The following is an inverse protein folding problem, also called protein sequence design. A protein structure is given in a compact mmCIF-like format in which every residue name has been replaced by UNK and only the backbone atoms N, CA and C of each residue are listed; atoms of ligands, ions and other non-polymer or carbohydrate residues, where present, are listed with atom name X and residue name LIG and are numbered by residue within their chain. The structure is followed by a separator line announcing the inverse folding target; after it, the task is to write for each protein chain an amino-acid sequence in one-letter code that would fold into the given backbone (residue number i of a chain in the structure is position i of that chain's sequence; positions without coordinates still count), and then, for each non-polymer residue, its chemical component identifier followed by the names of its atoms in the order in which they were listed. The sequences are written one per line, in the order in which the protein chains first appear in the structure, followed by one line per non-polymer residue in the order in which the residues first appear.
data_IF_894662806366
#
_entry.id   IF_894662806366
#
_cell.length_a   1.000
_cell.length_b   1.000
_cell.length_c   1.000
_cell.angle_alpha   90.00
_cell.angle_beta   90.00
_cell.angle_gamma   90.00
#
_symmetry.space_group_name_H-M   'P 1'
#
loop_
_entity.id
_entity.type
_entity.pdbx_description
1 polymer ?
#
# COMPACT_ATOMS: atom_id res chain seq x y z
N UNK A 1 -3.62 -6.04 -31.20
CA UNK A 1 -4.91 -6.81 -30.92
C UNK A 1 -5.36 -7.88 -31.82
N UNK A 2 -4.34 -8.90 -31.28
CA UNK A 2 -4.25 -10.06 -32.12
C UNK A 2 -4.02 -11.53 -31.05
N UNK A 3 -4.18 -10.90 -29.50
CA UNK A 3 -3.99 -12.13 -28.39
C UNK A 3 -5.63 -12.34 -28.22
N UNK A 4 -6.61 -11.66 -28.41
CA UNK A 4 -7.65 -12.02 -28.39
C UNK A 4 -8.45 -12.81 -29.16
N UNK A 5 -7.85 -13.07 -30.44
CA UNK A 5 -8.45 -14.06 -31.42
C UNK A 5 -7.73 -15.43 -31.42
N UNK A 6 -7.09 -16.04 -31.07
CA UNK A 6 -6.60 -17.31 -30.54
C UNK A 6 -7.30 -17.58 -29.66
N UNK A 7 -7.40 -17.05 -28.41
CA UNK A 7 -8.00 -16.94 -26.92
C UNK A 7 -9.63 -17.33 -27.09
N UNK A 8 -10.38 -17.27 -28.11
CA UNK A 8 -11.56 -17.17 -28.43
C UNK A 8 -11.73 -18.64 -28.94
N UNK A 9 -10.94 -18.68 -29.91
CA UNK A 9 -11.05 -20.14 -31.15
C UNK A 9 -10.42 -21.36 -29.88
N UNK A 10 -9.74 -20.87 -29.19
CA UNK A 10 -9.29 -22.22 -27.80
C UNK A 10 -10.30 -22.27 -27.10
N UNK A 11 -11.31 -21.15 -26.59
CA UNK A 11 -12.42 -21.08 -25.57
C UNK A 11 -13.62 -22.25 -26.26
N UNK A 12 -13.52 -21.78 -27.60
CA UNK A 12 -14.77 -22.17 -28.82
C UNK A 12 -14.25 -23.70 -28.56
N UNK A 13 -13.21 -23.94 -28.96
CA UNK A 13 -12.88 -25.42 -29.36
C UNK A 13 -13.31 -26.09 -28.03
N UNK A 14 -12.66 -25.82 -26.70
CA UNK A 14 -13.31 -26.98 -25.32
C UNK A 14 -14.41 -26.76 -25.34
N UNK A 15 -15.45 -25.54 -25.37
CA UNK A 15 -16.62 -25.61 -24.82
C UNK A 15 -17.25 -26.69 -26.09
N UNK A 16 -16.92 -26.40 -27.50
CA UNK A 16 -17.70 -27.90 -28.62
C UNK A 16 -17.01 -29.04 -27.86
N UNK A 17 -15.90 -29.04 -27.40
CA UNK A 17 -15.69 -30.67 -26.97
C UNK A 17 -16.32 -30.76 -25.54
N UNK A 18 -16.43 -30.37 -24.60
CA UNK A 18 -17.16 -30.26 -23.56
C UNK A 18 -18.83 -30.65 -23.65
N UNK A 19 -19.27 -30.27 -24.92
CA UNK A 19 -20.94 -30.44 -25.53
C UNK A 19 -20.77 -31.75 -25.75
N UNK A 20 -19.88 -31.98 -26.53
CA UNK A 20 -20.08 -33.36 -27.74
C UNK A 20 -19.86 -34.38 -26.26
N UNK A 21 -19.45 -34.17 -25.02
CA UNK A 21 -18.53 -35.18 -24.02
C UNK A 21 -20.04 -35.00 -23.54
N UNK A 22 -20.81 -34.27 -23.35
CA UNK A 22 -22.00 -33.72 -22.16
C UNK A 22 -23.47 -34.58 -23.43
N UNK A 23 -23.45 -34.79 -24.72
CA UNK A 23 -24.00 -35.26 -25.20
C UNK A 23 -23.85 -36.86 -25.59
N UNK A 24 -22.49 -37.20 -24.55
CA UNK A 24 -22.02 -38.62 -25.31
C UNK A 24 -23.17 -39.11 -23.77
N UNK A 25 -22.59 -38.49 -22.69
CA UNK A 25 -23.32 -39.05 -21.73
C UNK A 25 -24.53 -39.10 -21.41
N UNK A 26 -25.25 -37.57 -22.04
CA UNK A 26 -26.84 -37.95 -21.73
C UNK A 26 -26.89 -39.27 -22.58
N UNK A 27 -26.56 -39.79 -24.00
CA UNK A 27 -26.84 -40.66 -24.55
C UNK A 27 -26.59 -42.12 -24.13
N UNK A 28 -25.63 -42.31 -22.74
CA UNK A 28 -25.36 -43.32 -21.89
C UNK A 28 -26.31 -43.10 -20.93
N UNK A 29 -26.81 -42.22 -20.46
CA UNK A 29 -27.44 -41.90 -19.64
C UNK A 29 -29.33 -42.19 -19.97
N UNK A 30 -29.72 -41.69 -20.89
CA UNK A 30 -30.93 -42.57 -21.89
C UNK A 30 -30.64 -43.74 -22.20
N UNK A 31 -30.00 -44.43 -22.86
CA UNK A 31 -29.43 -45.78 -22.75
C UNK A 31 -29.67 -46.79 -21.69
N UNK A 32 -29.59 -46.19 -20.57
CA UNK A 32 -29.25 -47.01 -19.20
C UNK A 32 -30.79 -46.60 -18.85
N UNK A 33 -31.12 -45.49 -18.95
CA UNK A 33 -32.86 -45.24 -18.68
C UNK A 33 -33.08 -47.15 -19.58
N UNK A 34 -33.28 -46.78 -21.03
CA UNK A 34 -33.95 -47.40 -21.89
C UNK A 34 -33.98 -48.74 -21.54
N UNK A 35 -32.39 -49.31 -21.38
CA UNK A 35 -32.07 -50.69 -20.58
C UNK A 35 -32.67 -51.27 -19.35
N UNK A 36 -32.75 -49.83 -18.47
CA UNK A 36 -33.73 -50.36 -16.87
C UNK A 36 -35.24 -50.09 -17.12
N UNK A 37 -35.64 -49.45 -18.12
CA UNK A 37 -36.93 -49.46 -18.05
C UNK A 37 -38.25 -50.64 -18.75
N UNK A 38 -37.50 -51.60 -19.51
CA UNK A 38 -38.14 -53.02 -19.88
C UNK A 38 -37.83 -53.93 -19.49
N UNK A 39 -37.64 -54.15 -18.41
CA UNK A 39 -37.35 -55.64 -17.65
C UNK A 39 -38.05 -55.63 -15.76
N UNK A 40 -38.45 -54.74 -15.66
CA UNK A 40 -39.76 -55.25 -14.31
C UNK A 40 -41.21 -55.77 -14.33
N UNK A 41 -41.18 -56.64 -15.39
CA UNK A 41 -42.52 -57.78 -15.01
C UNK A 41 -41.57 -58.42 -15.92
N UNK A 42 -42.04 -59.79 -14.80
CA UNK A 42 -41.89 -61.45 -14.91
C UNK A 42 -41.24 -61.99 -13.55
N UNK A 43 -42.28 -62.75 -12.75
CA UNK A 43 -41.71 -64.06 -11.94
C UNK A 43 -41.34 -63.71 -11.19
N UNK A 44 -41.90 -64.26 -9.62
CA UNK A 44 -42.68 -65.39 -9.31
C UNK A 44 -43.22 -65.17 -7.69
N UNK A 45 -44.59 -65.37 -7.51
CA UNK A 45 -44.89 -66.24 -6.45
C UNK A 45 -46.48 -66.50 -7.24
N UNK A 46 -46.61 -67.76 -7.73
CA UNK A 46 -47.40 -68.50 -7.99
C UNK A 46 -47.32 -69.60 -6.86
N UNK A 47 -47.94 -68.91 -5.37
CA UNK A 47 -48.77 -70.32 -4.82
C UNK A 47 -50.24 -70.01 -4.25
N UNK A 48 -50.83 -71.09 -4.44
CA UNK A 48 -51.99 -71.35 -3.81
C UNK A 48 -53.22 -70.29 -4.42
N UNK A 49 -54.07 -70.41 -6.09
CA UNK A 49 -55.09 -71.06 -5.38
C UNK A 49 -56.21 -71.67 -4.40
N UNK A 50 -56.70 -71.47 -3.52
CA UNK A 50 -57.51 -71.46 -3.03
C UNK A 50 -58.72 -70.81 -3.31
N UNK A 51 -59.72 -71.11 -4.11
CA UNK A 51 -61.47 -70.58 -4.45
C UNK A 51 -61.76 -70.71 -2.55
N UNK A 52 -61.71 -69.25 -2.12
CA UNK A 52 -62.60 -69.11 -1.52
C UNK A 52 -63.22 -67.50 -1.83
N UNK A 53 -64.23 -67.93 -3.23
CA UNK A 53 -64.82 -66.83 -3.21
C UNK A 53 -65.94 -66.45 -1.44
N UNK A 54 -65.05 -65.96 -0.41
CA UNK A 54 -66.52 -65.22 0.00
C UNK A 54 -66.82 -63.88 -1.31
N UNK A 55 -67.87 -64.03 -1.45
CA UNK A 55 -68.32 -63.08 -1.90
C UNK A 55 -68.90 -62.25 -0.67
N UNK A 56 -67.98 -61.59 -0.32
CA UNK A 56 -68.64 -60.15 0.13
C UNK A 56 -69.63 -60.26 -0.23
N UNK A 57 -70.91 -60.61 0.05
CA UNK A 57 -72.31 -60.04 -0.68
C UNK A 57 -72.34 -58.82 0.09
N UNK A 58 -72.09 -58.12 -1.03
CA UNK A 58 -72.56 -56.57 -1.30
C UNK A 58 -74.04 -56.73 -1.02
N UNK A 59 -74.75 -56.21 0.27
CA UNK A 59 -75.81 -56.44 0.15
C UNK A 59 -76.42 -55.32 0.60
N UNK A 60 -76.07 -54.27 0.44
CA UNK A 60 -76.48 -52.89 1.07
C UNK A 60 -75.76 -51.67 0.89
N UNK A 61 -76.44 -50.69 0.12
CA UNK A 61 -75.81 -49.56 0.00
C UNK A 61 -74.18 -49.13 0.60
N UNK A 62 -74.44 -49.44 1.69
CA UNK A 62 -73.25 -49.27 2.97
C UNK A 62 -72.07 -49.98 2.16
N UNK A 63 -72.22 -51.17 2.09
CA UNK A 63 -70.91 -51.86 1.61
C UNK A 63 -69.99 -51.30 0.07
N UNK A 64 -70.84 -51.02 -0.54
CA UNK A 64 -70.72 -50.19 -1.94
C UNK A 64 -69.71 -48.47 -1.36
N UNK A 65 -70.48 -48.11 -0.45
CA UNK A 65 -69.72 -46.68 -0.27
C UNK A 65 -68.87 -47.18 0.82
N UNK A 66 -68.43 -48.09 1.24
CA UNK A 66 -67.23 -48.55 1.81
C UNK A 66 -65.68 -49.14 1.53
N UNK A 67 -66.23 -49.85 0.20
CA UNK A 67 -65.32 -49.91 -0.88
C UNK A 67 -64.53 -48.64 -1.78
N UNK A 68 -65.67 -47.38 -1.72
CA UNK A 68 -65.19 -46.46 -2.75
C UNK A 68 -64.39 -45.20 -2.08
N UNK A 69 -64.49 -45.74 -0.42
CA UNK A 69 -63.84 -44.77 0.62
C UNK A 69 -62.50 -45.11 0.53
N UNK A 70 -62.21 -46.62 0.37
CA UNK A 70 -60.26 -47.23 0.79
C UNK A 70 -59.92 -47.16 -0.77
N UNK A 71 -60.71 -47.61 -2.21
CA UNK A 71 -60.05 -46.99 -3.37
C UNK A 71 -59.55 -45.69 -3.61
N UNK A 72 -60.44 -44.51 -2.55
CA UNK A 72 -60.25 -42.89 -2.89
C UNK A 72 -59.34 -42.87 -2.28
N UNK A 73 -59.05 -43.06 -1.10
CA UNK A 73 -57.63 -43.20 -0.04
C UNK A 73 -56.45 -43.71 -0.95
N UNK A 74 -56.82 -44.90 -0.97
CA UNK A 74 -55.65 -45.68 -2.06
C UNK A 74 -54.85 -44.70 -3.29
N UNK A 75 -56.32 -44.62 -3.99
CA UNK A 75 -55.84 -43.36 -4.97
C UNK A 75 -54.86 -42.36 -4.87
N UNK A 76 -55.48 -41.51 -3.95
CA UNK A 76 -54.71 -40.30 -3.22
C UNK A 76 -53.38 -40.82 -2.74
N UNK A 77 -53.09 -41.84 -2.10
CA UNK A 77 -51.87 -42.50 -1.72
C UNK A 77 -51.01 -42.58 -2.99
N UNK A 78 -51.59 -43.12 -3.73
CA UNK A 78 -50.53 -43.56 -5.10
C UNK A 78 -50.12 -42.10 -5.82
N UNK A 79 -51.06 -41.17 -6.01
CA UNK A 79 -50.72 -39.48 -6.51
C UNK A 79 -50.25 -38.69 -5.48
N UNK A 80 -50.10 -38.85 -4.17
CA UNK A 80 -49.64 -38.15 -3.22
C UNK A 80 -48.01 -38.77 -3.07
N UNK A 81 -47.63 -40.04 -3.25
CA UNK A 81 -46.88 -40.95 -3.08
C UNK A 81 -46.51 -41.04 -1.63
N UNK A 82 -46.87 -41.22 -0.56
CA UNK A 82 -47.62 -40.93 0.66
C UNK A 82 -47.79 -42.76 1.18
N UNK A 83 -46.60 -43.25 1.76
CA UNK A 83 -46.82 -44.11 2.52
C UNK A 83 -48.04 -44.02 4.15
N UNK A 84 -47.97 -42.72 4.56
CA UNK A 84 -48.80 -43.25 5.54
C UNK A 84 -50.19 -42.92 5.10
N UNK A 85 -50.79 -42.31 3.93
CA UNK A 85 -52.08 -42.50 3.40
C UNK A 85 -52.04 -44.19 3.26
N UNK A 86 -51.12 -44.74 2.88
CA UNK A 86 -50.87 -46.03 1.94
C UNK A 86 -51.63 -47.09 3.02
N UNK A 87 -50.99 -46.69 4.74
CA UNK A 87 -51.13 -47.32 5.54
C UNK A 87 -52.15 -47.16 6.09
N UNK A 88 -52.78 -46.06 6.41
CA UNK A 88 -54.23 -45.40 6.21
C UNK A 88 -55.59 -46.09 5.75
N UNK A 89 -55.12 -46.47 4.41
CA UNK A 89 -56.36 -47.45 3.70
C UNK A 89 -55.93 -48.65 4.04
N UNK A 90 -54.71 -49.22 4.56
CA UNK A 90 -54.97 -50.78 4.72
C UNK A 90 -55.82 -51.20 6.40
N UNK A 91 -55.55 -50.18 7.30
CA UNK A 91 -56.07 -49.89 8.31
C UNK A 91 -57.47 -49.77 8.33
N UNK A 92 -58.47 -48.89 7.55
CA UNK A 92 -59.40 -48.65 7.18
C UNK A 92 -59.87 -50.23 6.44
N UNK A 93 -59.40 -50.66 5.73
CA UNK A 93 -59.79 -52.12 5.24
C UNK A 93 -59.72 -53.09 5.92
N UNK A 94 -59.09 -52.85 7.12
CA UNK A 94 -59.27 -54.53 8.55
C UNK A 94 -60.17 -54.00 9.13
N UNK A 95 -60.52 -52.38 9.60
CA UNK A 95 -61.68 -51.71 10.70
C UNK A 95 -63.10 -52.30 9.94
N UNK A 96 -63.27 -52.24 8.35
CA UNK A 96 -64.37 -52.36 8.08
C UNK A 96 -64.41 -53.83 7.94
N UNK A 97 -63.46 -54.66 7.48
CA UNK A 97 -63.91 -56.44 7.19
C UNK A 97 -64.14 -56.90 8.58
N UNK A 98 -63.24 -56.47 9.71
CA UNK A 98 -63.15 -57.56 10.52
C UNK A 98 -64.04 -56.88 12.52
N UNK A 99 -64.31 -55.25 12.07
CA UNK A 99 -65.24 -54.31 13.37
C UNK A 99 -66.51 -54.75 13.12
N UNK A 100 -67.32 -55.06 12.43
CA UNK A 100 -68.68 -55.77 12.61
C UNK A 100 -69.66 -56.58 13.81
N UNK A 101 -68.53 -56.94 14.40
CA UNK A 101 -68.48 -58.04 15.52
C UNK A 101 -68.94 -57.58 17.31
N UNK A 102 -68.95 -56.29 17.22
CA UNK A 102 -68.90 -55.75 18.31
C UNK A 102 -70.22 -54.89 18.37
N UNK A 103 -70.96 -54.41 17.59
CA UNK A 103 -71.89 -53.03 17.60
C UNK A 103 -71.53 -52.05 17.38
N UNK A 104 -70.25 -51.53 17.54
CA UNK A 104 -69.98 -50.26 17.43
C UNK A 104 -69.96 -50.16 15.63
N UNK A 105 -70.17 -49.01 15.50
CA UNK A 105 -70.21 -48.31 14.02
C UNK A 105 -68.61 -48.16 13.58
N UNK A 106 -68.50 -49.23 12.73
CA UNK A 106 -66.87 -49.14 11.91
C UNK A 106 -66.97 -47.54 10.79
N UNK A 107 -68.09 -47.21 10.55
CA UNK A 107 -67.61 -45.91 10.19
C UNK A 107 -67.25 -44.48 11.04
N UNK A 108 -67.50 -44.66 12.00
CA UNK A 108 -66.85 -43.83 13.22
C UNK A 108 -65.42 -44.09 13.19
N UNK A 109 -65.03 -45.19 13.51
CA UNK A 109 -63.27 -45.51 13.64
C UNK A 109 -62.64 -44.88 12.51
N UNK A 110 -63.33 -44.96 11.05
CA UNK A 110 -63.09 -44.60 9.80
C UNK A 110 -62.35 -43.21 9.82
N UNK A 111 -63.80 -42.12 9.98
CA UNK A 111 -63.76 -41.10 10.71
C UNK A 111 -62.72 -40.46 11.24
N UNK A 112 -62.65 -40.90 12.62
CA UNK A 112 -61.76 -40.93 13.77
C UNK A 112 -59.86 -41.28 13.00
N UNK A 113 -60.29 -42.44 12.23
CA UNK A 113 -58.71 -42.24 11.69
C UNK A 113 -58.46 -41.22 10.94
N UNK A 114 -59.19 -40.73 9.73
CA UNK A 114 -59.04 -39.59 8.96
C UNK A 114 -58.91 -38.54 9.57
N UNK A 115 -59.45 -38.45 10.48
CA UNK A 115 -59.60 -37.25 11.40
C UNK A 115 -58.11 -36.73 12.46
N UNK A 116 -57.33 -37.98 12.60
CA UNK A 116 -56.59 -38.22 13.19
C UNK A 116 -55.68 -37.72 12.57
N UNK A 117 -55.00 -38.34 10.75
CA UNK A 117 -54.01 -38.18 9.58
C UNK A 117 -54.29 -36.49 9.43
N UNK A 118 -55.43 -35.85 9.30
CA UNK A 118 -56.19 -34.35 8.77
C UNK A 118 -54.79 -33.35 9.91
N UNK A 119 -55.65 -33.62 11.29
CA UNK A 119 -54.89 -32.95 12.84
C UNK A 119 -53.41 -32.99 12.42
N UNK A 120 -52.81 -34.47 12.39
CA UNK A 120 -51.50 -34.64 11.93
C UNK A 120 -50.68 -33.91 10.95
N UNK A 121 -51.30 -33.58 9.73
CA UNK A 121 -50.93 -33.19 8.53
C UNK A 121 -51.18 -31.45 8.44
N UNK A 122 -51.98 -31.50 9.05
CA UNK A 122 -51.93 -29.56 9.96
C UNK A 122 -51.05 -29.88 10.79
N UNK A 123 -50.76 -30.22 12.08
CA UNK A 123 -49.72 -30.19 12.77
C UNK A 123 -48.23 -30.00 12.10
N UNK A 124 -48.07 -31.19 11.24
CA UNK A 124 -47.15 -31.06 10.46
C UNK A 124 -46.73 -29.98 9.38
N UNK A 125 -47.86 -29.47 8.83
CA UNK A 125 -47.88 -28.28 7.97
C UNK A 125 -47.51 -26.67 8.60
N UNK A 126 -48.35 -26.61 10.08
CA UNK A 126 -47.47 -25.54 11.36
C UNK A 126 -46.77 -25.65 11.16
N UNK A 127 -45.92 -27.07 11.60
CA UNK A 127 -44.03 -26.63 11.91
C UNK A 127 -43.53 -26.45 10.94
N UNK A 128 -43.88 -27.08 9.25
CA UNK A 128 -42.66 -26.94 8.45
C UNK A 128 -43.26 -25.12 8.18
N UNK A 129 -44.14 -24.87 8.10
CA UNK A 129 -44.13 -23.49 7.71
C UNK A 129 -43.76 -22.67 8.46
N UNK A 130 -43.51 -22.65 9.88
CA UNK A 130 -42.43 -21.89 10.89
C UNK A 130 -41.51 -22.52 10.75
N UNK A 131 -40.85 -23.35 10.46
CA UNK A 131 -39.69 -24.07 10.00
C UNK A 131 -39.04 -23.25 8.87
N UNK A 132 -39.89 -23.36 7.92
CA UNK A 132 -39.49 -22.59 6.58
C UNK A 132 -39.28 -20.55 6.96
N UNK A 133 -40.23 -20.42 7.45
CA UNK A 133 -40.11 -19.16 7.80
C UNK A 133 -38.70 -18.60 8.70
N UNK A 134 -38.48 -19.69 9.48
CA UNK A 134 -37.39 -19.47 10.51
C UNK A 134 -35.77 -19.47 9.58
N UNK A 135 -35.73 -20.91 8.36
CA UNK A 135 -34.75 -20.43 7.52
C UNK A 135 -34.80 -19.26 6.78
N UNK A 136 -35.83 -18.98 6.41
CA UNK A 136 -35.50 -17.73 5.02
C UNK A 136 -35.44 -16.62 5.82
N UNK A 137 -35.94 -16.32 7.15
CA UNK A 137 -35.47 -15.26 8.12
C UNK A 137 -33.57 -15.48 8.36
N UNK A 138 -32.91 -16.17 8.90
CA UNK A 138 -31.66 -17.13 9.17
C UNK A 138 -30.66 -16.86 7.92
N UNK A 139 -31.38 -16.81 6.63
CA UNK A 139 -30.70 -17.06 5.73
C UNK A 139 -30.37 -15.55 5.28
N UNK A 140 -31.78 -14.91 5.35
CA UNK A 140 -31.67 -13.38 4.92
C UNK A 140 -30.66 -12.65 6.43
N UNK A 141 -30.48 -12.44 7.48
CA UNK A 141 -29.80 -12.16 8.09
C UNK A 141 -28.32 -12.70 7.97
N UNK A 142 -28.11 -13.95 7.68
CA UNK A 142 -26.44 -14.20 7.39
C UNK A 142 -26.21 -13.86 6.14
N UNK A 143 -27.07 -13.58 4.80
CA UNK A 143 -26.70 -12.51 3.84
C UNK A 143 -26.30 -11.04 4.16
N UNK A 144 -27.05 -10.50 4.62
CA UNK A 144 -27.00 -8.92 5.43
C UNK A 144 -25.64 -8.85 5.92
N UNK A 145 -25.31 -9.69 7.24
CA UNK A 145 -24.11 -9.80 7.64
C UNK A 145 -22.74 -9.93 7.01
N UNK A 146 -22.79 -11.14 6.61
CA UNK A 146 -21.60 -11.38 5.33
C UNK A 146 -21.61 -9.97 4.37
N UNK A 147 -22.64 -9.56 3.88
CA UNK A 147 -22.63 -8.18 2.61
C UNK A 147 -21.83 -7.19 3.66
N UNK A 148 -21.94 -7.11 5.04
CA UNK A 148 -21.94 -5.89 6.06
C UNK A 148 -19.93 -6.05 6.16
N UNK A 149 -19.88 -7.34 6.19
CA UNK A 149 -18.46 -7.80 7.16
C UNK A 149 -17.48 -7.57 5.96
N UNK A 150 -17.95 -8.11 4.26
CA UNK A 150 -17.18 -7.70 2.95
C UNK A 150 -16.86 -6.32 2.70
N UNK A 151 -17.96 -5.32 3.19
CA UNK A 151 -17.55 -3.96 3.29
C UNK A 151 -16.37 -3.59 4.29
N UNK A 152 -16.90 -3.94 5.40
CA UNK A 152 -15.58 -3.58 6.60
C UNK A 152 -13.97 -3.67 6.12
N UNK A 153 -14.21 -4.73 5.72
CA UNK A 153 -12.88 -5.50 4.73
C UNK A 153 -12.63 -5.13 3.92
N UNK A 154 -13.42 -4.68 2.87
CA UNK A 154 -12.61 -3.53 2.35
C UNK A 154 -12.59 -2.33 2.36
N UNK A 155 -13.46 -2.01 3.71
CA UNK A 155 -12.68 -0.11 4.16
C UNK A 155 -11.32 -0.36 4.73
N UNK A 156 -11.46 -1.48 5.54
CA UNK A 156 -10.20 -1.75 6.54
C UNK A 156 -9.18 -1.99 5.44
N UNK A 157 -8.90 -2.67 4.19
CA UNK A 157 -8.37 -2.94 3.23
C UNK A 157 -7.73 -1.40 2.65
N UNK A 158 -8.57 -1.27 2.41
CA UNK A 158 -8.33 0.41 1.61
C UNK A 158 -7.56 1.56 2.91
N UNK A 159 -8.22 1.79 4.08
CA UNK A 159 -7.05 2.40 5.16
C UNK A 159 -6.18 1.76 4.95
N UNK A 160 -5.41 0.54 5.66
CA UNK A 160 -4.64 -0.01 5.52
C UNK A 160 -2.90 0.40 4.21
N UNK A 161 -3.99 0.16 2.95
CA UNK A 161 -3.47 0.41 1.75
C UNK A 161 -2.54 2.22 1.60
N UNK A 162 -3.77 2.98 1.89
CA UNK A 162 -3.60 4.58 2.24
C UNK A 162 -2.71 4.75 3.15
N UNK A 163 -2.59 3.96 4.65
CA UNK A 163 -1.89 4.63 5.64
C UNK A 163 -0.59 3.90 5.25
N UNK A 164 -0.14 2.69 4.45
CA UNK A 164 0.91 2.27 4.31
C UNK A 164 1.63 2.63 3.31
N UNK A 165 0.76 3.31 2.34
CA UNK A 165 1.70 3.97 1.19
C UNK A 165 1.92 5.45 1.31
N UNK A 166 1.31 6.19 2.94
CA UNK A 166 1.73 7.36 3.14
C UNK A 166 3.09 6.95 4.03
N UNK A 167 3.33 6.03 4.45
CA UNK A 167 4.48 5.69 5.80
C UNK A 167 5.54 5.41 4.58
N UNK A 168 5.63 4.96 3.66
CA UNK A 168 6.55 4.61 2.79
C UNK A 168 7.08 5.37 1.80
N UNK A 169 6.40 6.67 1.45
CA UNK A 169 6.63 7.84 1.17
C UNK A 169 7.41 8.92 2.15
N UNK A 170 6.52 8.87 3.24
CA UNK A 170 7.42 9.18 4.69
C UNK A 170 8.89 9.15 4.77
N UNK A 171 9.01 7.94 4.80
CA UNK A 171 10.15 6.42 5.31
C UNK A 171 11.41 7.45 3.78
N UNK A 172 10.83 7.10 2.60
CA UNK A 172 11.73 7.93 1.41
C UNK A 172 12.21 9.25 1.63
N UNK A 173 11.25 10.28 1.82
CA UNK A 173 11.56 11.33 2.47
C UNK A 173 12.29 11.87 3.19
N UNK A 174 12.57 10.83 4.40
CA UNK A 174 13.45 11.06 5.42
C UNK A 174 14.51 10.55 5.21
N UNK A 175 15.21 9.87 4.34
CA UNK A 175 16.19 9.52 3.51
C UNK A 175 16.77 10.27 2.90
N UNK A 176 15.79 11.08 1.72
CA UNK A 176 16.44 12.24 0.98
C UNK A 176 16.78 13.17 1.70
N UNK A 177 15.98 13.59 2.97
CA UNK A 177 16.97 14.53 3.97
C UNK A 177 17.81 14.45 4.43
N UNK A 178 18.18 13.00 5.03
CA UNK A 178 18.98 12.53 5.24
C UNK A 178 20.49 12.61 4.96
N UNK A 179 20.37 12.08 3.85
CA UNK A 179 21.37 12.59 2.32
C UNK A 179 21.88 13.96 2.53
N UNK A 180 20.86 14.80 2.17
CA UNK A 180 20.86 16.13 1.87
C UNK A 180 21.77 16.75 3.30
N UNK A 181 21.21 16.38 4.57
CA UNK A 181 22.11 16.66 5.63
C UNK A 181 23.37 16.55 5.22
N UNK A 182 23.79 15.11 5.25
CA UNK A 182 25.46 14.82 5.28
C UNK A 182 25.91 14.84 3.94
N UNK A 183 25.34 16.06 2.59
CA UNK A 183 25.63 16.61 1.69
C UNK A 183 26.09 17.85 2.48
N UNK A 184 25.66 18.17 2.70
CA UNK A 184 25.48 19.89 3.42
C UNK A 184 26.53 19.76 4.56
N UNK A 185 26.31 18.57 5.91
CA UNK A 185 27.64 18.52 6.38
C UNK A 185 29.23 18.39 6.11
N UNK A 186 29.07 17.96 4.86
CA UNK A 186 30.71 18.08 3.85
C UNK A 186 30.76 18.90 3.38
N UNK A 187 29.95 19.88 2.64
CA UNK A 187 30.08 21.00 2.26
C UNK A 187 29.98 22.02 3.36
N UNK A 188 29.77 22.09 4.25
CA UNK A 188 30.53 22.90 5.28
C UNK A 188 31.66 22.54 5.81
N UNK A 189 32.17 21.65 5.66
CA UNK A 189 33.42 21.01 6.52
C UNK A 189 34.64 20.98 4.86
N UNK A 190 34.19 21.24 4.17
CA UNK A 190 34.81 21.98 3.18
C UNK A 190 35.22 23.34 2.98
N UNK A 191 33.95 23.87 3.38
CA UNK A 191 34.21 25.58 3.32
C UNK A 191 35.28 25.74 4.94
N UNK A 192 35.27 25.02 5.57
CA UNK A 192 35.75 25.29 6.94
C UNK A 192 37.08 25.56 6.92
N UNK A 193 37.65 24.42 5.73
CA UNK A 193 39.41 24.25 5.40
C UNK A 193 39.78 25.14 4.42
N UNK A 194 38.71 25.69 3.55
CA UNK A 194 38.97 26.70 2.58
C UNK A 194 39.36 27.77 3.49
N UNK A 195 38.63 27.89 4.14
CA UNK A 195 38.73 29.14 4.86
C UNK A 195 39.30 29.37 6.13
N UNK A 196 40.17 28.23 6.64
CA UNK A 196 41.38 27.63 7.35
C UNK A 196 43.01 28.72 6.46
N UNK A 197 42.35 27.90 5.49
CA UNK A 197 43.93 27.54 4.45
C UNK A 197 44.12 29.08 3.41
N UNK A 198 42.62 29.42 3.48
CA UNK A 198 42.66 31.13 3.07
C UNK A 198 43.37 31.90 3.65
N UNK A 199 42.56 31.99 4.74
CA UNK A 199 42.81 32.56 5.59
C UNK A 199 44.95 33.04 6.16
N UNK A 200 45.23 31.18 6.54
CA UNK A 200 46.73 31.02 6.55
C UNK A 200 47.80 31.75 5.42
N UNK A 201 46.92 31.84 3.95
CA UNK A 201 47.93 32.25 3.43
C UNK A 201 47.40 33.86 2.92
N UNK A 202 46.55 34.17 3.42
CA UNK A 202 46.17 36.08 3.81
C UNK A 202 47.40 36.57 4.65
N UNK A 203 47.06 36.25 5.84
CA UNK A 203 47.73 36.08 6.67
C UNK A 203 49.20 36.37 6.89
N UNK A 204 50.21 35.49 5.63
CA UNK A 204 51.72 35.11 5.38
C UNK A 204 51.71 36.12 4.25
N UNK A 205 50.54 36.73 3.22
CA UNK A 205 50.90 37.37 1.91
C UNK A 205 50.98 38.99 2.68
N UNK A 206 50.15 39.03 4.08
CA UNK A 206 50.10 40.32 4.50
C UNK A 206 51.35 40.77 5.19
N UNK A 207 51.93 40.28 5.85
CA UNK A 207 53.16 39.93 6.61
C UNK A 207 54.54 40.23 5.59
N UNK A 208 54.42 39.56 4.00
CA UNK A 208 55.19 39.36 3.29
C UNK A 208 55.34 41.25 2.78
N UNK A 209 54.30 41.62 2.20
CA UNK A 209 53.65 42.71 1.81
C UNK A 209 53.93 43.75 2.87
N UNK A 210 53.92 43.55 4.34
CA UNK A 210 53.94 44.90 5.31
C UNK A 210 55.46 45.09 4.50
N UNK A 211 56.63 43.96 5.36
CA UNK A 211 57.59 43.80 5.21
C UNK A 211 58.44 44.64 4.09
N UNK A 212 58.21 43.81 3.43
CA UNK A 212 58.60 44.77 1.61
C UNK A 212 58.28 46.17 1.51
N UNK A 213 56.98 46.95 2.12
CA UNK A 213 56.81 48.26 2.40
C UNK A 213 57.57 48.57 3.12
N UNK A 214 57.58 48.40 4.19
CA UNK A 214 58.80 48.40 5.17
C UNK A 214 60.04 48.68 4.53
N UNK A 215 60.74 47.73 3.91
CA UNK A 215 61.89 47.19 3.45
C UNK A 215 62.09 48.68 2.22
N UNK A 216 61.18 48.93 1.04
CA UNK A 216 61.19 49.95 0.38
C UNK A 216 61.22 51.26 0.87
N UNK A 217 60.36 51.71 1.65
CA UNK A 217 60.30 52.94 2.28
C UNK A 217 61.72 53.60 3.24
N UNK A 218 62.43 52.20 3.98
CA UNK A 218 63.60 52.59 4.12
C UNK A 218 65.03 52.76 3.43
N UNK A 219 64.68 51.84 2.39
CA UNK A 219 65.68 52.17 0.74
C UNK A 219 65.48 53.69 0.64
N UNK A 220 64.09 54.24 0.41
CA UNK A 220 63.86 55.39 -0.51
C UNK A 220 64.23 56.88 0.61
N UNK A 221 63.98 56.24 2.06
CA UNK A 221 64.57 57.28 2.98
C UNK A 221 66.76 57.31 2.47
N UNK A 222 66.94 56.38 2.72
CA UNK A 222 68.54 56.56 2.40
C UNK A 222 69.01 57.05 0.54
N UNK A 223 68.25 56.65 0.14
CA UNK A 223 68.28 57.35 -1.33
C UNK A 223 68.07 58.66 -1.09
N UNK A 224 66.94 59.25 -0.66
CA UNK A 224 66.32 60.56 -0.61
C UNK A 224 67.43 61.21 -0.27
N UNK A 225 67.76 60.81 1.47
CA UNK A 225 68.73 61.38 1.69
C UNK A 225 70.47 61.37 1.33
N UNK A 226 70.88 60.61 0.55
CA UNK A 226 72.31 60.38 -0.16
C UNK A 226 71.94 61.27 -1.50
N UNK A 227 70.80 61.75 -2.38
CA UNK A 227 70.76 62.22 -3.57
C UNK A 227 70.35 63.74 -2.91
N UNK A 228 69.33 63.48 -1.86
CA UNK A 228 67.93 65.04 -1.71
C UNK A 228 69.46 65.74 -1.07
N UNK A 229 70.29 65.64 -0.60
CA UNK A 229 71.56 66.32 0.33
C UNK A 229 72.19 67.24 -0.71
N UNK A 230 72.70 66.75 -1.85
CA UNK A 230 72.95 67.80 -2.84
C UNK A 230 72.71 68.50 -3.82
N UNK A 231 71.26 69.13 -3.81
CA UNK A 231 70.53 70.03 -4.13
C UNK A 231 70.53 71.20 -3.06
N UNK A 232 71.14 71.15 -1.86
CA UNK A 232 71.50 72.32 -1.36
C UNK A 232 72.53 72.99 -1.01
N UNK A 233 73.56 72.20 -1.25
CA UNK A 233 75.18 72.24 -1.51
C UNK A 233 75.81 72.91 -3.02
N UNK A 234 75.19 72.42 -3.74
CA UNK A 234 75.34 73.47 -5.15
C UNK A 234 75.03 74.52 -5.77
N UNK A 235 73.91 75.31 -4.48
CA UNK A 235 73.40 76.29 -5.28
C UNK A 235 74.09 77.91 -4.60
N UNK A 236 74.87 77.61 -3.88
CA UNK A 236 75.61 78.49 -3.11
C UNK A 236 77.01 78.93 -3.07
N UNK A 237 77.62 78.78 -4.36
CA UNK A 237 79.11 78.49 -4.96
C UNK A 237 79.57 79.40 -6.02
N UNK A 238 79.21 80.38 -6.51
CA UNK A 238 79.12 81.44 -7.20
C UNK A 238 80.65 81.33 -7.73
N UNK A 239 80.70 81.48 -9.80
CA UNK A 239 81.61 81.96 -9.93
C UNK A 239 82.73 82.93 -9.44
N UNK A 240 84.26 81.94 -9.28
CA UNK A 240 85.17 82.35 -9.41
C UNK A 240 86.80 81.40 -9.29
N UNK A 241 87.18 80.75 -10.83
CA UNK A 241 88.58 81.24 -10.69
C UNK A 241 88.42 80.57 -11.99
N UNK A 242 88.94 81.30 -13.49
CA UNK A 242 89.80 80.92 -13.85
C UNK A 242 91.14 80.84 -13.62
N UNK A 243 92.31 80.53 -14.73
CA UNK A 243 93.19 80.14 -14.37
C UNK A 243 94.31 79.39 -13.30
N UNK A 244 94.91 78.20 -13.28
CA UNK A 244 96.00 77.84 -12.94
C UNK A 244 96.66 76.05 -13.28
N UNK A 245 97.62 76.07 -13.58
CA UNK A 245 98.01 74.54 -14.02
C UNK A 245 98.82 73.94 -12.83
N UNK A 246 98.02 72.66 -12.61
CA UNK A 246 98.86 71.31 -11.93
C UNK A 246 98.11 70.28 -11.26
N UNK A 247 98.72 69.04 -11.42
CA UNK A 247 98.05 67.84 -11.80
C UNK A 247 97.01 67.12 -11.40
N UNK A 248 95.97 66.96 -12.15
CA UNK A 248 94.39 66.19 -11.59
C UNK A 248 94.67 65.90 -10.72
N UNK A 249 94.00 65.67 -9.16
CA UNK A 249 93.06 65.22 -8.06
C UNK A 249 92.33 63.88 -8.50
N UNK A 250 92.60 62.89 -7.82
CA UNK A 250 91.80 61.78 -7.95
C UNK A 250 90.61 61.87 -7.93
N UNK A 251 89.78 61.76 -9.40
CA UNK A 251 88.37 61.78 -9.38
C UNK A 251 87.63 62.01 -8.24
N UNK A 252 87.21 62.99 -7.59
CA UNK A 252 86.51 62.40 -6.72
C UNK A 252 84.96 62.03 -6.93
N UNK A 253 84.46 61.53 -6.77
CA UNK A 253 83.05 60.69 -7.25
C UNK A 253 81.87 61.17 -7.41
N UNK A 254 81.92 61.48 -8.49
CA UNK A 254 80.68 62.71 -8.44
C UNK A 254 79.35 61.88 -8.39
N UNK A 255 78.75 62.53 -7.51
CA UNK A 255 76.95 61.95 -7.52
C UNK A 255 76.48 61.69 -8.99
N UNK A 256 76.05 60.35 -9.40
CA UNK A 256 75.79 60.22 -10.58
C UNK A 256 73.67 61.01 -10.49
N UNK A 257 73.42 62.01 -9.77
CA UNK A 257 71.88 62.55 -9.94
C UNK A 257 71.15 61.96 -10.39
N UNK A 258 71.38 61.79 -12.09
CA UNK A 258 70.25 61.37 -13.20
C UNK A 258 70.10 60.09 -12.70
N UNK A 259 70.71 58.74 -12.46
CA UNK A 259 70.34 57.84 -12.38
C UNK A 259 69.97 57.32 -10.72
N UNK A 260 70.57 58.28 -10.03
CA UNK A 260 69.76 57.79 -8.35
C UNK A 260 68.38 58.61 -8.72
N UNK A 261 68.09 59.77 -9.56
CA UNK A 261 66.55 59.97 -9.31
C UNK A 261 65.85 58.85 -10.21
N UNK A 262 65.90 58.31 -11.32
CA UNK A 262 64.96 56.79 -11.93
C UNK A 262 64.95 55.56 -10.91
N UNK A 263 66.03 55.35 -10.17
CA UNK A 263 65.87 54.55 -8.85
C UNK A 263 65.02 55.12 -8.13
N UNK A 264 65.18 56.00 -7.64
CA UNK A 264 64.10 56.30 -6.97
C UNK A 264 62.69 56.69 -7.11
N UNK A 265 62.39 56.74 -8.27
CA UNK A 265 60.73 56.78 -9.29
C UNK A 265 60.52 55.57 -9.37
N UNK A 266 61.63 54.51 -9.33
CA UNK A 266 61.00 53.12 -9.76
C UNK A 266 60.83 52.31 -8.29
N UNK A 267 61.11 53.13 -7.25
CA UNK A 267 60.66 52.23 -6.02
C UNK A 267 59.37 53.25 -5.38
N UNK A 268 59.14 54.39 -5.96
CA UNK A 268 58.05 54.48 -5.43
C UNK A 268 56.99 54.23 -6.32
N UNK A 269 57.03 54.03 -7.37
CA UNK A 269 55.67 53.00 -7.89
C UNK A 269 56.09 51.19 -7.59
N UNK A 270 57.14 50.70 -7.34
CA UNK A 270 57.17 49.66 -6.08
C UNK A 270 56.58 49.97 -4.99
N UNK A 271 56.71 50.74 -4.03
CA UNK A 271 55.87 51.19 -3.31
C UNK A 271 53.98 51.18 -3.03
N UNK A 272 53.82 51.88 -4.11
CA UNK A 272 52.74 52.33 -4.65
C UNK A 272 51.99 50.88 -4.71
N UNK A 273 52.28 50.13 -5.94
CA UNK A 273 52.06 48.87 -6.00
C UNK A 273 52.15 47.98 -4.52
N UNK A 274 53.17 47.55 -3.52
CA UNK A 274 52.79 46.97 -2.76
C UNK A 274 51.93 47.45 -1.51
N UNK A 275 51.44 48.61 -1.70
CA UNK A 275 50.04 49.36 -1.04
C UNK A 275 49.43 49.23 -1.06
N UNK A 276 48.78 48.43 -2.74
CA UNK A 276 47.70 48.82 -3.49
C UNK A 276 47.22 47.07 -3.14
N UNK A 277 48.58 46.69 -3.48
CA UNK A 277 48.10 44.58 -3.30
C UNK A 277 48.06 44.49 -2.04
N UNK A 278 48.33 45.44 -0.86
CA UNK A 278 47.90 44.64 0.50
C UNK A 278 46.49 45.49 0.71
N UNK A 279 46.26 46.66 0.21
CA UNK A 279 44.71 46.75 0.62
C UNK A 279 43.58 46.51 -0.19
N UNK A 280 43.72 45.82 -1.41
CA UNK A 280 42.99 44.63 -2.17
C UNK A 280 42.91 43.05 -1.59
N UNK A 281 44.32 42.64 -0.96
CA UNK A 281 44.16 41.47 -0.57
C UNK A 281 43.90 41.87 1.22
N UNK A 282 43.44 42.68 1.61
CA UNK A 282 42.86 42.77 3.01
C UNK A 282 41.46 42.73 2.41
N UNK A 283 40.49 43.57 1.51
CA UNK A 283 39.87 44.19 1.42
C UNK A 283 38.86 43.11 0.51
N UNK A 284 39.55 41.75 0.18
CA UNK A 284 39.53 40.18 -0.63
C UNK A 284 39.26 39.50 0.77
N UNK A 285 40.16 39.09 1.87
CA UNK A 285 39.57 38.60 3.07
C UNK A 285 38.73 39.26 3.78
N UNK A 286 38.64 40.30 3.73
CA UNK A 286 37.38 40.62 4.66
C UNK A 286 35.80 40.22 3.95
N UNK A 287 35.94 40.37 2.45
CA UNK A 287 35.02 40.04 1.44
C UNK A 287 34.16 38.44 1.84
N UNK A 288 35.91 37.38 1.60
CA UNK A 288 35.67 36.03 2.05
C UNK A 288 35.15 35.46 3.13
N UNK A 289 35.62 36.38 4.32
CA UNK A 289 34.86 36.12 5.81
C UNK A 289 33.54 36.51 5.72
N UNK A 290 33.40 37.43 5.65
CA UNK A 290 31.59 38.08 5.69
C UNK A 290 30.85 36.93 4.71
N UNK A 291 30.89 36.22 3.59
CA UNK A 291 30.40 35.32 2.97
C UNK A 291 30.79 34.11 3.55
N UNK A 292 32.02 33.47 4.18
CA UNK A 292 31.63 32.48 5.14
C UNK A 292 31.00 32.66 6.19
N UNK A 293 30.93 33.67 7.04
CA UNK A 293 30.49 33.59 8.12
C UNK A 293 28.70 33.80 7.50
N UNK A 294 28.47 34.28 6.71
CA UNK A 294 26.94 34.38 5.77
C UNK A 294 26.58 33.17 5.48
N UNK A 295 26.79 32.57 5.01
CA UNK A 295 26.97 30.55 4.16
C UNK A 295 26.53 30.07 5.62
N UNK A 296 27.83 29.90 6.35
CA UNK A 296 28.01 29.15 7.54
C UNK A 296 26.39 28.70 8.29
N UNK A 297 25.89 30.21 8.57
CA UNK A 297 24.78 30.76 9.15
C UNK A 297 23.82 30.18 8.84
N UNK A 298 23.73 30.47 7.42
CA UNK A 298 22.70 29.77 6.54
C UNK A 298 22.39 28.50 6.40
N UNK A 299 23.82 28.08 6.35
CA UNK A 299 23.57 26.39 6.48
C UNK A 299 22.92 25.67 8.01
N UNK A 300 23.57 26.51 8.65
CA UNK A 300 22.62 26.58 10.07
C UNK A 300 21.51 26.50 10.39
N UNK A 301 20.90 27.03 9.83
CA UNK A 301 19.50 27.40 9.57
C UNK A 301 18.86 26.01 9.25
N UNK A 302 19.38 26.06 8.07
CA UNK A 302 18.91 24.51 6.77
C UNK A 302 19.20 23.32 7.65
N UNK A 303 20.36 23.18 8.20
CA UNK A 303 20.76 21.94 9.39
C UNK A 303 19.59 21.52 10.24
N UNK A 304 19.43 23.04 11.05
CA UNK A 304 18.40 23.00 12.12
C UNK A 304 16.87 22.29 11.32
N UNK A 305 16.19 23.12 10.60
CA UNK A 305 14.93 23.18 9.69
C UNK A 305 15.17 21.63 9.27
N UNK A 306 16.06 21.31 8.39
CA UNK A 306 15.64 19.42 8.17
C UNK A 306 16.22 18.53 9.24
N UNK A 307 16.75 18.86 10.11
CA UNK A 307 16.70 17.96 11.53
C UNK A 307 15.27 17.79 12.02
N UNK A 308 14.77 18.82 12.12
CA UNK A 308 13.11 19.12 12.66
C UNK A 308 11.93 18.60 11.44
N UNK A 309 12.69 18.65 10.56
CA UNK A 309 11.40 17.46 9.47
C UNK A 309 11.78 16.29 9.50
N UNK A 310 13.02 15.56 9.51
CA UNK A 310 13.34 13.95 9.98
C UNK A 310 12.36 13.74 11.35
N UNK A 311 12.61 14.62 12.15
CA UNK A 311 12.21 14.56 13.61
C UNK A 311 10.88 14.55 13.48
N UNK A 312 9.56 15.21 12.72
CA UNK A 312 8.24 15.25 12.98
C UNK A 312 7.92 14.21 11.28
N UNK A 313 8.83 14.22 10.43
CA UNK A 313 8.44 12.99 9.60
C UNK A 313 8.86 11.26 10.46
N UNK A 314 9.66 11.52 10.87
CA UNK A 314 9.82 10.09 11.51
C UNK A 314 8.62 9.61 12.61
N UNK A 315 8.28 10.76 13.07
CA UNK A 315 6.97 10.61 14.18
C UNK A 315 5.75 9.94 13.78
N UNK A 316 5.63 10.90 12.47
CA UNK A 316 4.66 10.57 11.66
C UNK A 316 4.59 9.25 11.24
N UNK A 317 5.20 8.84 9.88
CA UNK A 317 5.67 7.32 9.90
C UNK A 317 5.37 6.44 10.88
N UNK A 318 6.08 6.35 12.02
CA UNK A 318 5.81 5.64 13.18
C UNK A 318 4.73 5.66 13.51
N UNK A 319 4.02 6.44 13.79
CA UNK A 319 2.23 6.86 14.18
C UNK A 319 1.49 5.89 13.09
N UNK A 320 1.44 5.72 11.94
CA UNK A 320 1.00 5.54 10.51
C UNK A 320 1.65 4.12 10.38
N UNK A 321 2.90 3.39 10.96
CA UNK A 321 2.96 2.46 11.22
C UNK A 321 2.49 1.34 12.41
N UNK A 322 1.88 1.89 13.56
CA UNK A 322 1.49 1.42 14.11
C UNK A 322 -0.12 1.74 14.03
N UNK A 323 -0.63 2.60 13.32
CA UNK A 323 -2.53 2.65 12.81
C UNK A 323 -2.23 1.54 11.85
N UNK A 324 -1.40 0.80 11.23
CA UNK A 324 -1.42 0.02 9.95
C UNK A 324 -1.53 -1.26 10.78
N UNK A 325 -0.63 -1.42 11.94
CA UNK A 325 -0.44 -2.28 12.76
C UNK A 325 -2.01 -3.01 13.50
N UNK A 326 -2.36 -1.91 14.10
CA UNK A 326 -3.90 -1.52 14.13
C UNK A 326 -5.42 -1.98 13.28
N UNK A 327 -4.89 -1.86 12.65
CA UNK A 327 -6.15 -1.65 11.59
C UNK A 327 -5.96 -2.73 11.16
N UNK A 328 -5.04 -3.77 10.67
CA UNK A 328 -4.98 -5.22 10.15
C UNK A 328 -5.04 -6.34 11.10
N UNK A 329 -5.14 -6.09 12.48
CA UNK A 329 -5.89 -6.67 13.56
C UNK A 329 -7.11 -6.79 13.50
N UNK A 330 -7.79 -5.46 13.64
CA UNK A 330 -9.32 -5.19 13.29
C UNK A 330 -9.58 -5.87 12.29
N UNK A 331 -9.08 -5.89 10.80
CA UNK A 331 -9.28 -6.96 9.51
C UNK A 331 -9.48 -8.16 9.98
N UNK A 332 -8.27 -8.35 10.22
CA UNK A 332 -8.01 -9.82 10.54
C UNK A 332 -9.34 -10.60 11.86
N UNK A 333 -9.62 -9.95 12.51
CA UNK A 333 -10.88 -10.03 13.34
C UNK A 333 -12.52 -10.15 12.55
N UNK A 334 -12.43 -8.94 12.04
CA UNK A 334 -13.54 -9.11 11.05
C UNK A 334 -13.37 -10.21 9.81
N UNK A 335 -12.39 -10.23 9.55
CA UNK A 335 -12.23 -11.63 8.46
C UNK A 335 -12.70 -12.96 9.49
N UNK A 336 -12.15 -13.19 10.59
CA UNK A 336 -12.43 -14.73 11.44
C UNK A 336 -14.03 -14.07 11.64
N UNK A 337 -14.92 -13.40 11.97
CA UNK A 337 -16.00 -13.24 12.07
C UNK A 337 -16.77 -13.29 10.81
N UNK A 338 -16.56 -13.25 9.28
CA UNK A 338 -16.85 -13.54 8.23
C UNK A 338 -17.07 -14.90 8.16
N UNK A 339 -15.69 -15.84 8.44
CA UNK A 339 -15.21 -17.26 8.31
C UNK A 339 -16.04 -17.40 9.11
N UNK A 340 -16.83 -17.15 10.27
CA UNK A 340 -17.95 -18.21 11.00
C UNK A 340 -19.21 -17.90 10.45
N UNK A 341 -19.79 -16.43 9.34
CA UNK A 341 -20.96 -16.44 9.37
C UNK A 341 -20.98 -17.37 7.87
N UNK A 342 -19.43 -17.64 7.56
CA UNK A 342 -19.76 -18.16 5.92
C UNK A 342 -19.67 -19.96 6.35
N UNK A 343 -19.51 -20.34 7.75
CA UNK A 343 -19.84 -21.11 7.78
C UNK A 343 -20.87 -21.87 8.44
N UNK A 344 -21.83 -20.80 9.03
CA UNK A 344 -22.56 -21.01 9.14
C UNK A 344 -23.98 -21.24 8.06
N UNK A 345 -23.78 -20.10 6.96
CA UNK A 345 -24.32 -19.88 6.42
C UNK A 345 -24.43 -21.14 5.27
N UNK A 346 -23.05 -21.84 5.31
CA UNK A 346 -23.19 -23.45 4.50
C UNK A 346 -24.06 -24.36 5.34
N UNK A 347 -24.50 -24.33 6.57
CA UNK A 347 -25.57 -25.11 7.43
C UNK A 347 -27.20 -24.92 7.14
N UNK A 348 -27.45 -23.81 6.70
CA UNK A 348 -28.69 -22.92 6.96
C UNK A 348 -29.25 -23.12 5.50
N UNK A 349 -28.43 -23.44 4.55
CA UNK A 349 -28.57 -23.74 3.11
C UNK A 349 -28.37 -25.21 2.28
#
# INVERSE_FOLDING_TARGET
ANDNCMQTAADHEATVKARAEELKVIAEARKILADTTSGAVDQTYSMLQTAALTVSRLRTHADLANAEVINLVKKLAREQHSAALAQLASRISAVLRFGAGAGEDPFAKVKGLIQELIEKLEAEAGTEATEKAYCDEQIAKTEEKKSELNYDISKLTAKIDQASAKSAALKGEVKDVQEELAILAKTQAEMDTARREGHASFVQAQADLQEGLAGVRKALGVLREYYGGASAAFVQGGNLRATMRQPATPELHSKAAGAGGSIIGILEVVESDFAKNLAAEETEEDSAQVDYVKMTQQNKVTQTLKNQDVAYKTKEFTSLDKNVADLTGDRETTDAERSAVLEYYAKIK
#
